data_IF_011269200581
#
_entry.id   IF_011269200581
#
_cell.length_a   1.000
_cell.length_b   1.000
_cell.length_c   1.000
_cell.angle_alpha   90.00
_cell.angle_beta   90.00
_cell.angle_gamma   90.00
#
_symmetry.space_group_name_H-M   'P 1'
#
loop_
_entity.id
_entity.type
_entity.pdbx_description
1 polymer ?
#
# COMPACT_ATOMS: atom_id res chain seq x y z
N UNK A 1 19.49 27.01 2.97
CA UNK A 1 19.11 26.01 1.60
C UNK A 1 18.76 26.45 0.51
N UNK A 2 19.81 25.96 -0.12
CA UNK A 2 20.42 26.64 -1.37
C UNK A 2 18.99 26.77 -2.53
N UNK A 3 18.98 27.98 -3.18
CA UNK A 3 18.38 28.42 -4.07
C UNK A 3 17.82 27.98 -5.43
N UNK A 4 17.15 26.93 -5.83
CA UNK A 4 16.26 26.62 -7.13
C UNK A 4 15.23 27.54 -7.39
N UNK A 5 14.58 27.75 -8.60
CA UNK A 5 13.51 28.89 -8.68
C UNK A 5 12.19 27.69 -8.12
N UNK A 6 12.32 27.43 -7.32
CA UNK A 6 10.37 26.50 -7.02
C UNK A 6 10.80 24.71 -7.88
N UNK A 7 12.07 24.61 -8.44
CA UNK A 7 12.21 23.38 -8.31
C UNK A 7 12.52 22.15 -7.19
N UNK A 8 12.16 21.16 -6.76
CA UNK A 8 12.90 20.41 -5.69
C UNK A 8 14.11 19.84 -6.34
N UNK A 9 15.47 20.39 -5.74
CA UNK A 9 16.31 19.42 -6.21
C UNK A 9 16.43 18.21 -6.04
N UNK A 10 16.71 17.44 -6.95
CA UNK A 10 17.15 15.80 -7.42
C UNK A 10 18.23 15.49 -6.60
N UNK A 11 18.17 15.14 -5.10
CA UNK A 11 19.85 15.04 -4.25
C UNK A 11 20.23 13.74 -5.04
N UNK A 12 19.31 12.94 -5.61
CA UNK A 12 20.11 11.37 -6.23
C UNK A 12 21.16 11.67 -7.43
N UNK A 13 20.23 12.90 -8.46
CA UNK A 13 20.94 12.96 -9.63
C UNK A 13 22.37 14.04 -9.30
N UNK A 14 21.91 14.54 -8.05
CA UNK A 14 23.22 16.00 -7.68
C UNK A 14 24.18 14.94 -7.26
N UNK A 15 24.09 13.66 -6.72
CA UNK A 15 25.04 13.08 -6.43
C UNK A 15 25.91 12.28 -7.22
N UNK A 16 24.66 11.49 -7.90
CA UNK A 16 25.37 10.75 -9.67
C UNK A 16 26.26 11.79 -10.29
N UNK A 17 26.09 13.15 -10.32
CA UNK A 17 26.88 14.20 -11.36
C UNK A 17 28.28 14.40 -10.67
N UNK A 18 27.98 14.62 -9.28
CA UNK A 18 29.13 14.81 -8.53
C UNK A 18 30.07 13.83 -8.31
N UNK A 19 29.76 12.61 -8.45
CA UNK A 19 30.87 11.82 -8.11
C UNK A 19 31.23 10.75 -9.44
N UNK A 20 30.67 11.00 -10.75
CA UNK A 20 30.52 10.68 -11.82
C UNK A 20 32.06 11.15 -12.81
N UNK A 21 32.91 10.23 -13.20
CA UNK A 21 33.97 11.06 -13.67
C UNK A 21 33.85 11.44 -14.83
N UNK A 22 34.01 12.13 -15.41
CA UNK A 22 33.55 13.27 -17.05
C UNK A 22 34.10 12.48 -17.73
N UNK A 23 35.50 11.64 -17.92
CA UNK A 23 36.09 10.92 -19.05
C UNK A 23 35.67 9.69 -19.21
N UNK A 24 35.11 9.22 -18.00
CA UNK A 24 34.79 7.95 -18.11
C UNK A 24 33.29 7.49 -18.31
N UNK A 25 32.75 8.89 -17.57
CA UNK A 25 30.82 8.77 -17.70
C UNK A 25 30.37 7.53 -16.14
N UNK A 26 31.52 7.24 -15.73
CA UNK A 26 31.15 5.74 -14.58
C UNK A 26 31.52 6.53 -13.04
N UNK A 27 30.70 6.27 -12.39
CA UNK A 27 31.10 6.56 -10.76
C UNK A 27 32.09 5.08 -10.19
N UNK A 28 33.45 5.60 -10.19
CA UNK A 28 34.25 4.73 -9.77
C UNK A 28 34.81 4.25 -8.18
N UNK A 29 33.80 5.06 -7.30
CA UNK A 29 34.06 4.75 -5.84
C UNK A 29 33.08 3.84 -5.54
N UNK A 30 33.53 2.25 -5.43
CA UNK A 30 32.51 1.51 -5.06
C UNK A 30 31.13 1.73 -4.12
N UNK A 31 31.46 2.51 -2.71
CA UNK A 31 30.70 3.04 -1.55
C UNK A 31 29.74 3.88 -2.13
N UNK A 32 30.09 5.27 -3.35
CA UNK A 32 29.38 5.83 -3.84
C UNK A 32 27.97 4.77 -4.52
N UNK A 33 28.62 3.94 -5.82
CA UNK A 33 28.36 3.10 -6.61
C UNK A 33 27.53 2.26 -6.04
N UNK A 34 27.53 1.70 -5.04
CA UNK A 34 26.73 0.63 -4.26
C UNK A 34 25.59 1.59 -3.59
N UNK A 35 25.79 2.86 -2.89
CA UNK A 35 24.64 3.42 -2.73
C UNK A 35 23.38 3.87 -3.27
N UNK A 36 24.32 4.71 -4.70
CA UNK A 36 23.50 4.75 -5.74
C UNK A 36 22.72 3.91 -6.18
N UNK A 37 23.18 2.58 -6.54
CA UNK A 37 22.40 1.41 -6.95
C UNK A 37 21.66 0.81 -5.94
N UNK A 38 21.61 1.08 -4.81
CA UNK A 38 20.57 0.59 -3.88
C UNK A 38 19.53 1.37 -4.00
N UNK A 39 19.45 2.90 -3.70
CA UNK A 39 18.40 3.89 -3.70
C UNK A 39 17.85 4.00 -5.02
N UNK A 40 18.36 3.30 -6.41
CA UNK A 40 17.58 3.67 -7.49
C UNK A 40 16.80 2.29 -7.56
N UNK A 41 17.02 0.80 -7.05
CA UNK A 41 16.52 -0.28 -6.74
C UNK A 41 15.26 -0.05 -5.87
N UNK A 42 14.92 0.41 -4.09
CA UNK A 42 14.71 0.93 -4.07
C UNK A 42 12.81 2.15 -4.47
N UNK A 43 13.84 2.50 -4.83
CA UNK A 43 12.77 3.57 -5.81
C UNK A 43 12.08 2.96 -7.08
N UNK A 44 12.74 2.02 -7.72
CA UNK A 44 12.21 1.27 -8.46
C UNK A 44 10.71 0.25 -7.78
N UNK A 45 11.57 -0.58 -6.65
CA UNK A 45 10.43 -1.07 -5.82
C UNK A 45 9.47 -0.51 -5.35
N UNK A 46 9.62 0.55 -4.89
CA UNK A 46 8.41 1.35 -4.63
C UNK A 46 7.34 1.53 -5.68
N UNK A 47 7.78 2.02 -6.47
CA UNK A 47 7.22 2.52 -7.89
C UNK A 47 6.11 1.56 -8.10
N UNK A 48 6.89 -0.10 -8.47
CA UNK A 48 6.45 -1.60 -8.33
C UNK A 48 5.53 -1.94 -7.31
N UNK A 49 5.18 -1.53 -5.90
CA UNK A 49 4.39 -1.91 -5.11
C UNK A 49 2.83 -1.37 -4.88
N UNK A 50 3.34 -0.45 -6.19
CA UNK A 50 2.06 0.52 -6.49
C UNK A 50 1.13 -0.01 -7.80
N UNK A 51 2.12 -1.30 -7.87
CA UNK A 51 1.79 -1.77 -9.25
C UNK A 51 1.06 -3.25 -9.33
N UNK A 52 1.34 -3.53 -7.69
CA UNK A 52 0.32 -4.61 -7.41
C UNK A 52 -0.92 -4.57 -7.04
N UNK A 53 -1.60 -4.73 -8.12
CA UNK A 53 -3.03 -4.17 -8.21
C UNK A 53 -3.36 -6.43 -8.27
N UNK A 54 -3.46 -6.52 -7.41
CA UNK A 54 -3.61 -8.15 -7.65
C UNK A 54 -4.09 -9.31 -6.46
N UNK A 55 -3.68 -9.09 -4.95
CA UNK A 55 -4.64 -9.74 -4.20
C UNK A 55 -3.76 -8.52 -2.45
N UNK A 56 -4.08 -7.59 -2.56
CA UNK A 56 -4.41 -7.18 -1.42
C UNK A 56 -5.54 -5.85 -1.63
N UNK A 57 -6.78 -6.84 -0.90
CA UNK A 57 -7.92 -5.36 -0.88
C UNK A 57 -7.56 -4.27 0.04
N UNK A 58 -6.90 -3.16 -0.42
CA UNK A 58 -6.28 -2.21 0.03
C UNK A 58 -7.10 -1.36 -0.26
N UNK A 59 -8.42 -1.59 -0.73
CA UNK A 59 -9.63 -0.57 -1.74
C UNK A 59 -10.02 0.60 -0.49
N UNK A 60 -9.38 2.25 -0.59
CA UNK A 60 -10.02 3.39 -0.48
C UNK A 60 -10.48 3.93 0.86
N UNK A 61 -9.81 4.79 1.58
CA UNK A 61 -10.66 5.46 2.36
C UNK A 61 -12.00 6.09 2.70
N UNK A 62 -13.15 5.73 1.69
CA UNK A 62 -14.42 6.23 1.56
C UNK A 62 -15.25 4.93 1.38
N UNK A 63 -14.93 3.64 2.20
CA UNK A 63 -15.91 2.84 1.71
C UNK A 63 -17.27 2.72 2.29
N UNK A 64 -18.78 2.62 2.27
CA UNK A 64 -20.16 3.31 2.83
C UNK A 64 -19.90 2.11 4.32
N UNK A 65 -20.43 1.99 5.02
CA UNK A 65 -20.82 1.21 6.18
C UNK A 65 -21.61 -0.11 6.10
N UNK A 66 -22.37 0.08 4.80
CA UNK A 66 -22.75 -1.42 4.31
C UNK A 66 -21.59 -2.59 3.15
N UNK A 67 -20.29 -1.59 2.96
CA UNK A 67 -19.61 -2.46 2.56
C UNK A 67 -18.72 -2.72 3.56
N UNK A 68 -18.25 -2.01 4.23
CA UNK A 68 -17.58 -2.63 5.56
C UNK A 68 -18.27 -3.70 6.05
N UNK A 69 -19.34 -3.60 6.51
CA UNK A 69 -20.05 -5.24 7.26
C UNK A 69 -20.15 -5.77 6.46
N UNK A 70 -20.30 -6.15 4.70
CA UNK A 70 -20.19 -6.96 3.95
C UNK A 70 -18.81 -7.79 3.86
N UNK A 71 -17.60 -6.71 3.82
CA UNK A 71 -16.43 -7.23 4.18
C UNK A 71 -16.14 -8.06 5.78
N UNK A 72 -16.69 -7.03 6.54
CA UNK A 72 -16.40 -8.37 7.80
C UNK A 72 -17.26 -9.43 7.79
N UNK A 73 -18.51 -9.63 7.54
CA UNK A 73 -19.28 -10.73 7.36
C UNK A 73 -18.35 -11.74 6.43
N UNK A 74 -17.89 -11.84 5.30
CA UNK A 74 -17.12 -12.46 4.94
C UNK A 74 -15.85 -12.97 5.32
N UNK A 75 -14.80 -11.75 6.28
CA UNK A 75 -13.92 -12.58 6.87
C UNK A 75 -13.77 -13.31 7.71
N UNK A 76 -15.16 -13.13 8.92
CA UNK A 76 -15.10 -13.82 10.08
C UNK A 76 -15.54 -15.48 9.76
N UNK A 77 -14.63 -16.11 10.64
CA UNK A 77 -15.33 -17.70 10.39
C UNK A 77 -16.56 -17.87 10.98
N UNK A 78 -17.36 -18.91 10.10
CA UNK A 78 -18.60 -19.35 10.29
C UNK A 78 -18.59 -20.80 11.44
N UNK A 79 -19.15 -20.42 12.27
CA UNK A 79 -19.15 -21.58 12.89
C UNK A 79 -20.46 -22.95 11.97
N UNK A 80 -20.78 -24.29 12.60
CA UNK A 80 -21.55 -25.09 12.24
C UNK A 80 -23.28 -24.58 12.54
N UNK A 81 -24.31 -23.87 11.74
CA UNK A 81 -25.19 -22.92 11.96
C UNK A 81 -25.18 -21.56 11.33
N UNK A 82 -24.22 -21.27 10.78
CA UNK A 82 -24.25 -20.26 9.81
C UNK A 82 -24.23 -19.05 11.01
N UNK A 83 -23.37 -19.02 11.97
CA UNK A 83 -23.29 -18.17 13.00
C UNK A 83 -21.73 -17.46 13.08
N UNK A 84 -21.85 -16.37 13.34
CA UNK A 84 -20.01 -15.57 12.92
C UNK A 84 -19.67 -15.74 14.20
N UNK A 85 -18.22 -16.07 14.76
CA UNK A 85 -17.40 -15.77 15.40
C UNK A 85 -17.16 -14.62 15.97
N UNK A 86 -17.83 -14.47 17.31
CA UNK A 86 -17.83 -13.22 17.97
C UNK A 86 -18.83 -11.87 17.31
N UNK A 87 -19.19 -12.31 16.71
CA UNK A 87 -20.34 -11.39 15.54
C UNK A 87 -21.60 -11.40 16.46
N UNK A 88 -22.40 -10.44 16.96
CA UNK A 88 -23.88 -10.78 17.09
C UNK A 88 -24.56 -10.93 16.24
N UNK A 89 -26.06 -11.41 16.75
CA UNK A 89 -26.75 -12.03 15.47
C UNK A 89 -27.42 -10.90 14.65
N UNK A 90 -27.41 -10.67 13.64
CA UNK A 90 -28.26 -9.64 12.47
C UNK A 90 -29.52 -9.93 12.85
N UNK A 91 -30.15 -8.37 12.94
CA UNK A 91 -31.46 -8.24 13.15
C UNK A 91 -32.66 -8.70 12.05
N UNK A 92 -32.29 -8.63 11.10
CA UNK A 92 -32.77 -9.80 10.25
C UNK A 92 -32.58 -11.15 10.77
N UNK A 93 -31.69 -12.11 11.05
CA UNK A 93 -31.54 -13.16 11.68
C UNK A 93 -32.52 -13.99 12.06
N UNK A 94 -33.42 -12.89 12.96
CA UNK A 94 -34.41 -13.22 13.88
C UNK A 94 -35.22 -13.88 13.47
N UNK A 95 -35.79 -14.93 13.82
CA UNK A 95 -37.19 -15.62 13.03
C UNK A 95 -37.78 -14.52 13.26
N UNK A 96 -38.58 -14.53 12.19
CA UNK A 96 -39.94 -13.16 12.44
C UNK A 96 -41.27 -14.26 13.14
N UNK A 97 -40.77 -14.07 14.66
CA UNK A 97 -42.16 -14.64 15.28
C UNK A 97 -43.50 -13.90 14.71
N UNK A 98 -44.03 -14.72 14.09
CA UNK A 98 -45.73 -14.57 13.28
C UNK A 98 -46.42 -15.15 14.54
N UNK A 99 -46.53 -13.78 15.05
CA UNK A 99 -47.73 -13.72 16.18
C UNK A 99 -49.04 -13.58 15.39
N UNK A 100 -49.78 -14.06 14.99
CA UNK A 100 -51.13 -14.05 14.62
C UNK A 100 -51.61 -14.78 14.72
N UNK A 101 -52.65 -14.63 15.54
CA UNK A 101 -53.98 -15.08 16.13
C UNK A 101 -54.05 -16.87 16.35
#
# INVERSE_FOLDING_TARGET
IEANDGNPVDRLQLIKVAHTNKTTGQIQDPVIKGVVDLVEAEIVSQSQSLSDDGDSTGTSTNLSLLQINEMVEKAVPKKKGGRLVGLARRASSYPASSSQA
#
